data_IF_207268312085
#
_entry.id   IF_207268312085
#
_cell.length_a   1.000
_cell.length_b   1.000
_cell.length_c   1.000
_cell.angle_alpha   90.00
_cell.angle_beta   90.00
_cell.angle_gamma   90.00
#
_symmetry.space_group_name_H-M   'P 1'
#
loop_
_entity.id
_entity.type
_entity.pdbx_description
1 polymer ?
#
# COMPACT_ATOMS: atom_id res chain seq x y z
N UNK A 1 28.92 -55.93 -59.91
CA UNK A 1 28.31 -56.46 -58.92
C UNK A 1 29.13 -56.47 -57.53
N UNK A 2 28.33 -55.80 -56.72
CA UNK A 2 27.10 -55.32 -56.40
C UNK A 2 27.17 -55.13 -54.97
N UNK A 3 26.62 -54.03 -54.53
CA UNK A 3 26.04 -53.55 -52.92
C UNK A 3 26.86 -53.82 -51.93
N UNK A 4 26.70 -52.90 -51.07
CA UNK A 4 25.66 -52.15 -50.70
C UNK A 4 25.21 -52.29 -49.09
N UNK A 5 25.06 -50.69 -48.40
CA UNK A 5 24.44 -51.02 -46.85
C UNK A 5 25.55 -51.69 -46.06
N UNK A 6 25.06 -51.03 -44.70
CA UNK A 6 24.71 -50.19 -43.94
C UNK A 6 26.22 -50.03 -42.25
N UNK A 7 25.97 -49.23 -41.52
CA UNK A 7 25.52 -48.62 -41.17
C UNK A 7 26.42 -47.19 -39.74
N UNK A 8 25.86 -46.21 -39.66
CA UNK A 8 25.79 -45.58 -38.06
C UNK A 8 27.43 -45.48 -37.20
N UNK A 9 27.52 -44.34 -36.74
CA UNK A 9 27.07 -42.90 -36.90
C UNK A 9 28.58 -41.92 -36.64
N UNK A 10 28.04 -40.90 -36.14
CA UNK A 10 28.74 -39.88 -36.27
C UNK A 10 28.31 -38.38 -36.37
N UNK A 11 28.32 -38.24 -34.76
CA UNK A 11 27.53 -36.54 -34.53
C UNK A 11 28.69 -36.02 -34.67
N UNK A 12 28.25 -35.21 -35.55
CA UNK A 12 28.83 -33.65 -35.49
C UNK A 12 28.46 -32.85 -35.40
N UNK A 13 29.28 -31.45 -35.10
CA UNK A 13 28.75 -30.25 -35.43
C UNK A 13 27.92 -29.63 -34.09
N UNK A 14 28.76 -28.98 -32.89
CA UNK A 14 28.39 -27.62 -33.12
C UNK A 14 28.63 -26.40 -33.90
N UNK A 15 27.75 -25.68 -34.63
CA UNK A 15 28.03 -24.14 -34.88
C UNK A 15 26.76 -23.36 -35.34
N UNK A 16 26.74 -22.18 -34.96
CA UNK A 16 26.01 -20.99 -35.24
C UNK A 16 24.79 -21.17 -34.62
N UNK A 17 24.02 -20.21 -34.72
CA UNK A 17 23.00 -19.57 -35.33
C UNK A 17 22.47 -17.79 -35.21
N UNK A 18 22.49 -16.97 -35.20
CA UNK A 18 22.36 -15.43 -35.66
C UNK A 18 20.71 -15.88 -35.65
N UNK A 19 19.69 -14.74 -34.92
CA UNK A 19 19.01 -13.95 -35.73
C UNK A 19 18.15 -13.11 -34.80
N UNK A 20 17.17 -12.27 -35.68
CA UNK A 20 17.06 -11.12 -35.42
C UNK A 20 15.71 -10.47 -35.22
N UNK A 21 15.78 -9.59 -34.58
CA UNK A 21 14.20 -8.75 -34.10
C UNK A 21 13.16 -8.92 -34.81
N UNK A 22 11.22 -8.95 -34.66
CA UNK A 22 11.44 -7.37 -34.53
C UNK A 22 10.45 -7.00 -32.90
N UNK A 23 10.37 -5.77 -32.71
CA UNK A 23 9.51 -5.21 -31.95
C UNK A 23 8.39 -5.69 -31.52
N UNK A 24 8.08 -5.09 -30.07
CA UNK A 24 6.67 -3.94 -29.60
C UNK A 24 6.90 -3.18 -28.42
N UNK A 25 7.18 -1.97 -29.06
CA UNK A 25 7.33 -0.81 -27.98
C UNK A 25 5.99 -0.71 -27.22
N UNK A 26 6.44 -1.09 -26.08
CA UNK A 26 5.32 -0.50 -25.23
C UNK A 26 6.05 0.05 -23.80
N UNK A 27 6.73 1.55 -24.37
CA UNK A 27 7.13 2.65 -23.43
C UNK A 27 5.77 2.85 -22.37
N UNK A 28 6.06 1.71 -21.50
CA UNK A 28 4.93 2.70 -19.97
C UNK A 28 6.05 3.74 -19.44
N UNK A 29 5.79 5.00 -20.09
CA UNK A 29 6.12 5.99 -19.58
C UNK A 29 6.02 5.93 -18.46
N UNK A 30 6.97 5.42 -17.17
CA UNK A 30 7.09 5.71 -16.04
C UNK A 30 7.65 6.94 -15.52
N UNK A 31 6.52 8.16 -15.87
CA UNK A 31 6.62 9.26 -15.09
C UNK A 31 6.86 9.14 -13.87
N UNK A 32 7.51 8.97 -12.58
CA UNK A 32 8.35 9.38 -12.14
C UNK A 32 7.35 10.68 -11.17
N UNK A 33 6.34 10.94 -11.03
CA UNK A 33 5.89 12.25 -10.54
C UNK A 33 7.02 12.95 -10.14
N UNK A 34 7.97 14.34 -10.28
CA UNK A 34 8.53 14.71 -9.66
C UNK A 34 8.47 14.96 -8.28
N UNK A 35 9.56 14.95 -7.06
CA UNK A 35 8.75 15.05 -5.22
C UNK A 35 8.83 16.83 -5.60
N UNK A 36 7.02 16.49 -5.36
CA UNK A 36 6.30 17.88 -5.43
C UNK A 36 6.55 18.08 -3.55
N UNK A 37 7.40 19.17 -3.69
CA UNK A 37 7.52 19.93 -2.90
C UNK A 37 6.67 19.29 -1.16
N UNK A 38 7.01 18.68 -0.50
CA UNK A 38 6.62 18.21 0.88
C UNK A 38 6.42 19.09 1.58
N UNK A 39 4.55 19.78 1.46
CA UNK A 39 3.65 20.21 2.29
C UNK A 39 3.94 18.96 3.64
N UNK A 40 3.97 19.93 4.69
CA UNK A 40 4.43 18.54 6.12
C UNK A 40 2.51 17.95 5.89
N UNK A 41 2.86 16.28 6.30
CA UNK A 41 2.00 15.96 6.51
C UNK A 41 0.55 16.33 6.98
N UNK A 42 -0.49 15.45 6.55
CA UNK A 42 -1.92 16.03 7.17
C UNK A 42 -1.85 15.84 8.51
N UNK A 43 -1.57 16.26 9.62
CA UNK A 43 -1.60 15.34 11.08
C UNK A 43 -2.97 14.68 11.40
N UNK A 44 -2.86 13.66 11.35
CA UNK A 44 -4.37 13.24 12.11
C UNK A 44 -4.21 13.07 13.40
N UNK A 45 -4.81 13.96 14.13
CA UNK A 45 -4.78 14.31 15.41
C UNK A 45 -5.43 13.01 16.65
N UNK A 46 -5.22 11.97 15.53
CA UNK A 46 -5.84 11.06 16.48
C UNK A 46 -4.21 9.86 16.97
N UNK A 47 -4.49 10.18 17.96
CA UNK A 47 -3.23 9.27 18.82
C UNK A 47 -3.03 7.92 18.37
N UNK A 48 -1.92 7.00 18.50
CA UNK A 48 -1.53 6.25 17.29
C UNK A 48 -3.10 4.86 18.00
N UNK A 49 -2.57 4.10 16.95
CA UNK A 49 -3.83 2.70 17.10
C UNK A 49 -3.24 1.97 17.41
N UNK A 50 -3.58 1.30 18.78
CA UNK A 50 -2.95 0.46 19.79
C UNK A 50 -3.41 -0.71 19.36
N UNK A 51 -2.39 -2.23 19.02
CA UNK A 51 -2.48 -3.46 18.55
C UNK A 51 -3.09 -4.29 19.94
N UNK A 52 -3.98 -3.96 20.54
CA UNK A 52 -4.32 -4.68 22.26
C UNK A 52 -5.75 -4.92 21.92
N UNK A 53 -6.05 -6.36 22.75
CA UNK A 53 -7.35 -6.95 22.98
C UNK A 53 -7.96 -6.47 24.04
N UNK A 54 -7.10 -5.96 24.67
CA UNK A 54 -7.50 -5.61 26.16
C UNK A 54 -7.92 -3.93 26.60
N UNK A 55 -7.51 -3.06 25.20
CA UNK A 55 -7.81 -2.05 25.39
C UNK A 55 -9.16 -1.79 24.66
N UNK A 56 -10.01 -1.65 25.93
CA UNK A 56 -11.54 -0.62 25.41
C UNK A 56 -11.45 -0.15 23.96
N UNK A 57 -12.30 -0.59 23.03
CA UNK A 57 -11.85 0.52 22.16
C UNK A 57 -12.59 2.03 22.76
N UNK A 58 -12.19 3.19 22.80
CA UNK A 58 -12.51 4.06 23.10
C UNK A 58 -13.59 4.48 22.08
N UNK A 59 -15.40 4.89 22.21
CA UNK A 59 -16.24 4.34 21.08
C UNK A 59 -16.05 5.77 19.76
N UNK A 60 -15.13 6.50 20.13
CA UNK A 60 -14.71 7.48 19.16
C UNK A 60 -14.16 6.73 18.06
N UNK A 61 -14.71 6.72 16.90
CA UNK A 61 -14.52 5.89 15.59
C UNK A 61 -13.34 6.66 14.73
N UNK A 62 -11.91 5.66 14.91
CA UNK A 62 -11.04 5.87 14.37
C UNK A 62 -11.54 6.83 12.68
N UNK A 63 -10.51 8.03 12.74
CA UNK A 63 -10.92 8.76 10.86
C UNK A 63 -10.07 9.18 10.35
N UNK A 64 -9.54 8.76 9.16
CA UNK A 64 -8.40 9.74 8.48
C UNK A 64 -9.10 11.11 7.87
N UNK A 65 -8.67 12.28 7.30
CA UNK A 65 -9.19 13.16 6.61
C UNK A 65 -8.01 13.20 5.50
N UNK A 66 -8.34 13.27 4.46
CA UNK A 66 -7.77 13.57 3.22
C UNK A 66 -7.44 14.90 2.41
N UNK A 67 -6.83 15.72 2.71
CA UNK A 67 -6.87 17.14 2.20
C UNK A 67 -6.77 17.15 0.75
N UNK A 68 -8.17 17.34 0.29
CA UNK A 68 -8.13 17.10 -1.21
C UNK A 68 -8.49 18.42 -2.08
N UNK A 69 -7.07 18.97 -2.73
CA UNK A 69 -7.46 20.18 -3.75
C UNK A 69 -8.35 19.55 -5.06
N UNK A 70 -8.41 20.99 -5.86
CA UNK A 70 -9.05 20.73 -6.81
C UNK A 70 -8.17 20.31 -8.01
N UNK A 71 -7.07 20.02 -7.62
CA UNK A 71 -5.63 19.72 -8.32
C UNK A 71 -5.83 18.71 -8.16
N UNK A 72 -6.41 17.76 -9.52
CA UNK A 72 -6.32 16.19 -9.55
C UNK A 72 -5.07 15.51 -8.38
N UNK A 73 -4.09 15.97 -7.62
CA UNK A 73 -3.45 15.15 -7.24
C UNK A 73 -3.40 14.22 -6.50
N UNK A 74 -2.78 12.98 -6.41
CA UNK A 74 -2.53 12.24 -4.93
C UNK A 74 -2.50 12.44 -3.70
N UNK A 75 -3.11 12.83 -2.94
CA UNK A 75 -2.71 13.29 -1.28
C UNK A 75 -2.32 11.99 -0.57
N UNK A 76 -2.06 12.19 0.57
CA UNK A 76 -1.63 11.16 1.76
C UNK A 76 -1.65 11.62 2.84
N UNK A 77 -2.41 10.61 3.94
CA UNK A 77 -2.29 10.86 5.26
C UNK A 77 -1.84 9.52 6.07
N UNK A 78 -0.88 9.69 7.31
CA UNK A 78 0.07 8.48 7.95
C UNK A 78 -1.17 8.73 9.12
N UNK A 79 -0.81 7.43 9.57
CA UNK A 79 -1.52 6.59 10.51
C UNK A 79 -0.39 5.72 11.58
N UNK A 80 -0.59 6.26 12.39
CA UNK A 80 0.87 5.65 13.64
C UNK A 80 -0.38 4.26 13.96
N UNK A 81 0.39 2.72 14.13
CA UNK A 81 0.62 1.74 15.05
C UNK A 81 1.10 1.53 15.87
N UNK A 82 0.73 1.37 16.93
CA UNK A 82 1.50 1.24 18.23
C UNK A 82 1.77 -0.41 18.61
N UNK A 83 2.28 -1.21 19.03
CA UNK A 83 1.95 -2.45 19.98
C UNK A 83 2.85 -2.20 21.34
N UNK A 84 1.92 -2.15 21.98
CA UNK A 84 2.25 -1.99 23.65
C UNK A 84 2.46 -3.18 23.96
N UNK A 85 2.37 -4.94 23.23
CA UNK A 85 2.83 -5.82 23.73
C UNK A 85 4.34 -6.13 23.69
N UNK A 86 4.63 -7.45 24.36
CA UNK A 86 5.85 -7.19 24.47
C UNK A 86 6.47 -8.58 23.60
N UNK A 87 5.20 -8.88 22.40
CA UNK A 87 5.91 -9.77 21.85
C UNK A 87 5.41 -8.73 20.22
N UNK A 88 6.29 -9.58 19.43
CA UNK A 88 5.96 -8.67 18.03
C UNK A 88 5.13 -9.04 17.19
N UNK A 89 3.92 -7.98 16.76
CA UNK A 89 3.04 -7.81 15.67
C UNK A 89 3.39 -8.37 14.61
N UNK A 90 2.32 -8.92 14.01
CA UNK A 90 1.93 -8.35 12.44
C UNK A 90 0.85 -7.61 12.18
N UNK A 91 0.68 -7.10 11.18
CA UNK A 91 -0.40 -6.59 10.58
C UNK A 91 -0.68 -6.59 9.22
N UNK A 92 -2.01 -6.14 8.45
CA UNK A 92 -2.36 -6.20 7.45
C UNK A 92 -3.10 -5.19 7.17
N UNK A 93 -3.53 -4.39 6.18
CA UNK A 93 -4.25 -3.38 6.22
C UNK A 93 -4.91 -3.73 4.57
N UNK A 94 -6.51 -3.30 4.40
CA UNK A 94 -7.07 -3.82 3.81
C UNK A 94 -7.70 -2.18 3.47
N UNK A 95 -8.36 -2.01 2.48
CA UNK A 95 -9.37 -0.83 2.32
C UNK A 95 -10.53 -1.26 1.34
N UNK A 96 -11.80 -0.21 1.51
CA UNK A 96 -13.06 -0.71 0.60
C UNK A 96 -13.00 -0.87 -0.75
N UNK A 97 -11.73 -0.09 -1.55
CA UNK A 97 -11.51 0.30 -2.65
C UNK A 97 -9.91 0.49 -3.45
N UNK A 98 -9.53 -0.72 -3.51
CA UNK A 98 -7.74 -0.39 -4.29
C UNK A 98 -8.10 0.50 -5.44
N UNK A 99 -8.80 1.04 -6.35
CA UNK A 99 -8.84 2.06 -7.12
C UNK A 99 -8.53 3.36 -6.88
N UNK A 100 -9.15 3.66 -5.63
CA UNK A 100 -8.91 4.96 -5.01
C UNK A 100 -7.43 5.18 -4.09
N UNK A 101 -7.32 4.24 -2.98
CA UNK A 101 -6.78 4.07 -2.35
C UNK A 101 -5.55 2.86 -2.62
N UNK A 102 -4.54 3.42 -2.01
CA UNK A 102 -2.62 2.96 -2.08
C UNK A 102 -2.53 2.70 -0.28
N UNK A 103 -1.73 1.69 0.02
CA UNK A 103 -1.30 1.40 1.40
C UNK A 103 -0.09 1.07 1.70
N UNK A 104 0.87 2.07 2.27
CA UNK A 104 2.28 1.47 2.15
C UNK A 104 2.90 1.72 3.73
N UNK A 105 3.14 0.16 4.63
CA UNK A 105 3.43 -0.79 3.58
C UNK A 105 1.79 -1.43 3.79
N UNK A 106 1.19 -2.44 2.86
CA UNK A 106 0.58 -3.03 3.21
C UNK A 106 -0.09 -4.62 4.11
N UNK A 107 0.96 -4.89 4.17
CA UNK A 107 1.40 -6.02 5.37
C UNK A 107 2.80 -5.69 5.97
N UNK A 108 2.76 -5.79 7.61
CA UNK A 108 4.04 -5.39 8.17
C UNK A 108 4.21 -6.01 9.22
N UNK A 109 5.55 -5.75 10.15
CA UNK A 109 5.56 -6.53 11.46
C UNK A 109 5.87 -4.96 12.24
N UNK A 110 5.44 -4.91 13.60
CA UNK A 110 5.61 -4.15 14.41
C UNK A 110 6.43 -4.61 15.40
N UNK A 111 7.51 -4.25 16.35
CA UNK A 111 8.22 -4.67 16.81
C UNK A 111 7.72 -5.17 18.60
N UNK A 112 8.22 -5.41 19.96
CA UNK A 112 7.40 -5.18 20.60
C UNK A 112 7.76 -3.79 21.23
N UNK A 113 7.14 -3.61 21.65
CA UNK A 113 7.02 -1.69 22.28
C UNK A 113 7.24 -0.62 21.18
N UNK A 114 7.24 -0.84 19.84
CA UNK A 114 7.52 -0.42 18.86
C UNK A 114 6.19 0.55 18.26
N UNK A 115 6.23 1.50 17.82
CA UNK A 115 5.36 2.04 16.69
C UNK A 115 5.76 2.34 15.04
N UNK A 116 4.85 1.22 14.14
CA UNK A 116 5.19 1.81 13.22
C UNK A 116 4.24 2.54 12.14
N UNK A 117 4.44 3.53 11.07
CA UNK A 117 3.85 3.72 10.57
C UNK A 117 3.06 3.34 9.12
N UNK A 118 1.94 3.92 8.87
CA UNK A 118 0.86 3.65 7.73
C UNK A 118 1.01 4.72 6.83
N UNK A 119 1.58 4.85 5.72
CA UNK A 119 0.61 5.63 4.87
C UNK A 119 -0.04 5.21 3.78
N UNK A 120 -1.35 6.58 3.99
CA UNK A 120 -2.34 6.23 3.42
C UNK A 120 -2.66 7.10 2.27
N UNK A 121 -2.61 6.54 1.01
CA UNK A 121 -2.97 7.22 -0.12
C UNK A 121 -4.30 7.45 -1.34
N UNK A 122 -4.31 8.34 -1.27
CA UNK A 122 -5.80 9.03 -2.24
C UNK A 122 -5.28 9.11 -3.54
N UNK A 123 -5.39 8.47 -4.29
CA UNK A 123 -4.84 8.78 -5.94
C UNK A 123 -5.33 10.24 -6.36
N UNK A 124 -6.90 10.20 -5.96
CA UNK A 124 -7.68 11.29 -6.65
C UNK A 124 -7.89 11.98 -8.54
N UNK A 125 -7.38 11.07 -8.78
CA UNK A 125 -7.05 11.02 -10.27
C UNK A 125 -8.79 11.29 -11.08
N UNK A 126 -9.33 10.18 -10.38
CA UNK A 126 -11.09 10.27 -10.69
C UNK A 126 -11.99 11.87 -9.76
N UNK A 127 -11.10 11.92 -9.09
CA UNK A 127 -11.92 13.15 -7.67
C UNK A 127 -12.36 12.21 -6.80
N UNK A 128 -13.04 12.88 -5.73
CA UNK A 128 -13.89 12.30 -4.70
C UNK A 128 -14.63 11.43 -4.70
N UNK A 129 -14.67 10.10 -4.34
CA UNK A 129 -16.34 9.15 -4.67
C UNK A 129 -17.44 9.55 -4.47
N UNK A 130 -18.30 10.01 -5.35
CA UNK A 130 -19.31 10.35 -5.11
C UNK A 130 -20.34 9.44 -4.84
N UNK A 131 -19.86 8.26 -4.55
CA UNK A 131 -20.85 6.65 -4.96
C UNK A 131 -22.11 6.58 -3.57
N UNK A 132 -21.59 7.92 -2.27
CA UNK A 132 -22.20 7.24 -1.54
C UNK A 132 -21.66 6.09 -0.25
N UNK A 133 -20.59 5.68 -0.51
CA UNK A 133 -20.53 4.81 -0.11
C UNK A 133 -19.36 4.94 1.03
N UNK A 134 -19.16 4.79 2.50
CA UNK A 134 -18.27 5.09 3.45
C UNK A 134 -16.61 4.23 3.27
N UNK A 135 -16.22 5.33 2.59
CA UNK A 135 -14.73 4.27 2.84
C UNK A 135 -14.21 3.93 3.96
N UNK A 136 -13.18 3.03 4.20
CA UNK A 136 -12.63 2.77 5.75
C UNK A 136 -11.32 2.16 5.25
N UNK A 137 -10.49 2.14 6.31
CA UNK A 137 -9.27 1.28 5.95
C UNK A 137 -9.63 0.29 7.38
N UNK A 138 -9.27 -1.24 7.10
CA UNK A 138 -9.17 -2.22 7.93
C UNK A 138 -7.88 -3.05 8.69
N UNK A 139 -7.66 -2.68 9.54
CA UNK A 139 -6.41 -2.62 9.86
C UNK A 139 -6.71 -4.09 11.01
N UNK A 140 -6.00 -5.27 10.29
CA UNK A 140 -6.09 -6.59 10.96
C UNK A 140 -4.69 -6.63 11.53
N UNK A 141 -4.58 -6.82 13.12
CA UNK A 141 -3.72 -7.21 13.48
C UNK A 141 -3.71 -8.83 13.76
N UNK A 142 -2.38 -8.98 14.51
CA UNK A 142 -2.22 -10.52 15.39
C UNK A 142 -0.64 -11.09 15.68
N UNK A 143 -0.67 -11.73 16.81
CA UNK A 143 0.89 -12.02 17.41
C UNK A 143 1.82 -12.15 16.00
N UNK A 144 2.96 -12.12 15.86
CA UNK A 144 3.53 -13.13 15.41
C UNK A 144 4.24 -14.40 15.50
N UNK A 145 4.22 -15.55 14.50
CA UNK A 145 4.58 -16.43 15.04
C UNK A 145 6.51 -16.34 14.52
N UNK A 146 7.36 -16.56 15.43
CA UNK A 146 8.91 -16.93 15.27
C UNK A 146 9.41 -17.48 13.95
N UNK A 147 10.16 -16.80 13.52
CA UNK A 147 10.58 -17.90 12.26
C UNK A 147 9.59 -17.50 10.72
N UNK A 148 8.51 -17.00 10.69
CA UNK A 148 7.34 -16.99 10.01
C UNK A 148 7.43 -15.67 9.26
N UNK A 149 7.48 -16.18 7.63
CA UNK A 149 7.06 -14.62 7.26
C UNK A 149 5.59 -13.28 7.55
N UNK A 150 5.51 -12.62 7.18
CA UNK A 150 4.37 -11.83 7.24
C UNK A 150 3.62 -12.76 6.15
N UNK A 151 3.89 -13.27 5.02
CA UNK A 151 2.83 -13.49 3.75
C UNK A 151 2.46 -15.03 4.09
N UNK A 152 3.50 -16.02 4.82
CA UNK A 152 2.91 -17.51 5.61
C UNK A 152 2.39 -16.83 6.85
N UNK A 153 2.08 -15.80 7.19
CA UNK A 153 1.46 -15.91 8.54
C UNK A 153 0.11 -15.44 8.19
N UNK A 154 -0.13 -14.19 7.35
CA UNK A 154 -1.43 -14.18 6.39
C UNK A 154 -2.02 -15.02 5.27
N UNK A 155 -2.37 -16.31 5.80
CA UNK A 155 -2.93 -16.98 4.73
C UNK A 155 -4.80 -16.92 4.89
N UNK A 156 -5.34 -18.14 4.00
CA UNK A 156 -6.61 -18.08 3.87
C UNK A 156 -7.58 -17.98 5.50
N UNK A 157 -6.49 -18.99 5.95
CA UNK A 157 -7.19 -19.72 7.31
C UNK A 157 -6.70 -18.51 8.60
N UNK A 158 -5.54 -17.28 8.27
CA UNK A 158 -5.42 -17.06 9.26
C UNK A 158 -6.17 -16.37 10.57
N UNK A 159 -6.20 -16.66 12.05
CA UNK A 159 -6.69 -16.38 13.06
C UNK A 159 -6.36 -15.05 13.16
N UNK A 160 -6.73 -13.86 12.82
CA UNK A 160 -6.22 -12.52 13.54
C UNK A 160 -7.03 -12.24 14.59
N UNK A 161 -5.95 -11.54 15.82
CA UNK A 161 -6.67 -11.46 17.40
C UNK A 161 -7.31 -10.10 17.33
N UNK A 162 -7.55 -9.08 15.84
CA UNK A 162 -8.55 -8.10 15.99
C UNK A 162 -7.98 -6.99 14.95
N UNK A 163 -9.28 -6.47 14.92
CA UNK A 163 -9.48 -5.44 13.53
C UNK A 163 -9.26 -3.87 14.07
N UNK A 164 -8.65 -3.34 13.84
CA UNK A 164 -9.08 -1.83 13.76
C UNK A 164 -9.46 -0.78 12.71
N UNK A 165 -10.74 -0.06 12.63
CA UNK A 165 -10.96 0.43 11.36
C UNK A 165 -10.81 1.73 11.39
N UNK A 166 -10.59 2.44 10.35
CA UNK A 166 -10.01 3.67 10.22
C UNK A 166 -11.13 4.20 8.75
N UNK A 167 -12.10 5.40 9.15
CA UNK A 167 -13.08 5.75 8.45
C UNK A 167 -12.09 6.67 7.48
N UNK A 168 -12.77 6.90 6.38
CA UNK A 168 -12.21 7.84 5.67
C UNK A 168 -13.09 9.23 5.23
N UNK A 169 -12.19 10.38 5.30
CA UNK A 169 -13.46 11.57 5.13
C UNK A 169 -12.68 12.32 4.10
N UNK A 170 -12.95 13.00 3.41
CA UNK A 170 -12.25 13.96 2.40
C UNK A 170 -13.00 15.30 2.72
N UNK A 171 -11.75 15.87 2.83
CA UNK A 171 -11.76 17.66 3.28
C UNK A 171 -11.76 18.58 1.74
N UNK A 172 -12.12 19.21 1.09
CA UNK A 172 -11.90 19.52 0.26
C UNK A 172 -11.85 21.50 0.59
N UNK A 173 -9.98 21.38 0.36
CA UNK A 173 -9.28 22.08 0.86
C UNK A 173 -9.41 23.61 -0.60
N UNK A 174 -10.09 24.12 -0.04
CA UNK A 174 -10.47 25.61 -1.47
C UNK A 174 -8.23 25.62 -1.77
N UNK A 175 -8.61 25.67 -3.31
CA UNK A 175 -7.55 26.24 -3.82
C UNK A 175 -7.35 28.07 -3.17
N UNK A 176 -6.11 28.08 -2.34
CA UNK A 176 -5.65 28.91 -1.72
C UNK A 176 -5.54 29.92 -2.82
N UNK A 177 -6.86 30.99 -2.98
CA UNK A 177 -6.87 32.27 -3.76
C UNK A 177 -5.72 33.14 -2.24
N UNK A 178 -4.91 33.82 -2.40
CA UNK A 178 -3.67 34.78 -1.93
C UNK A 178 -5.09 35.68 -0.92
N UNK A 179 -4.87 35.37 -0.09
CA UNK A 179 -6.15 36.28 0.88
C UNK A 179 -5.48 37.07 1.97
N UNK A 180 -4.69 37.93 1.93
CA UNK A 180 -4.92 39.52 2.54
C UNK A 180 -4.53 39.20 3.79
N UNK A 181 -2.58 39.92 4.04
CA UNK A 181 -2.56 40.42 5.42
C UNK A 181 -3.65 41.99 5.19
N UNK A 182 -4.68 42.41 5.43
CA UNK A 182 -4.84 43.68 6.11
C UNK A 182 -4.67 43.88 7.30
N UNK A 183 -3.93 44.65 7.84
CA UNK A 183 -3.48 45.07 9.53
C UNK A 183 -3.82 46.83 9.30
N UNK A 184 -4.82 47.44 9.57
CA UNK A 184 -5.14 48.75 10.08
C UNK A 184 -4.17 48.73 10.68
#
# INVERSE_FOLDING_TARGET
MGEGNEGDDKGKAGEQLKEAEPKSKIVISVHTPPPAKEKEPPKTDQGPIVFDKNVCPKPTPRLVIFKVTQEKKPVWSEINVQNPSNNQKTFKVKCTSAEFFRVQPPLGFVKAKETAKIRLWFQNANGIPTDGKRHYFAIYYMDAQEGKTVKDLWTKNAKHEGISRVNVQFEKVPAADGGGETKK
#
